data_IF_928356880420
#
_entry.id   IF_928356880420
#
_cell.length_a   1.000
_cell.length_b   1.000
_cell.length_c   1.000
_cell.angle_alpha   90.00
_cell.angle_beta   90.00
_cell.angle_gamma   90.00
#
_symmetry.space_group_name_H-M   'P 1'
#
loop_
_entity.id
_entity.type
_entity.pdbx_description
1 polymer ?
#
# COMPACT_ATOMS: atom_id res chain seq x y z
N UNK A 1 -19.17 17.10 -19.22
CA UNK A 1 -18.67 17.01 -17.84
C UNK A 1 -18.30 15.64 -17.11
N UNK A 2 -19.16 14.91 -17.27
CA UNK A 2 -18.47 13.59 -15.97
C UNK A 2 -16.62 13.25 -17.04
N UNK A 3 -16.25 13.54 -17.88
CA UNK A 3 -14.86 13.22 -18.25
C UNK A 3 -13.69 14.19 -17.44
N UNK A 4 -14.25 15.65 -17.33
CA UNK A 4 -13.72 16.32 -16.03
C UNK A 4 -13.23 15.81 -15.08
N UNK A 5 -14.58 15.33 -14.67
CA UNK A 5 -14.45 14.72 -13.24
C UNK A 5 -14.02 13.56 -13.22
N UNK A 6 -14.11 12.50 -14.11
CA UNK A 6 -12.72 11.56 -14.24
C UNK A 6 -11.41 12.04 -14.27
N UNK A 7 -11.18 12.62 -15.26
CA UNK A 7 -9.60 12.94 -14.97
C UNK A 7 -9.68 13.82 -13.70
N UNK A 8 -10.21 14.17 -13.16
CA UNK A 8 -10.22 15.00 -11.48
C UNK A 8 -10.17 13.78 -10.59
N UNK A 9 -10.69 12.88 -10.90
CA UNK A 9 -10.61 11.84 -9.78
C UNK A 9 -9.52 10.83 -10.05
N UNK A 10 -9.24 10.83 -11.31
CA UNK A 10 -8.01 9.73 -11.35
C UNK A 10 -5.80 10.22 -11.14
N UNK A 11 -5.97 11.96 -11.34
CA UNK A 11 -5.16 12.68 -10.52
C UNK A 11 -5.24 12.41 -9.20
N UNK A 12 -6.31 12.94 -8.54
CA UNK A 12 -6.11 12.29 -7.26
C UNK A 12 -5.71 11.20 -6.64
N UNK A 13 -6.05 10.37 -7.10
CA UNK A 13 -6.19 8.80 -6.93
C UNK A 13 -4.73 8.54 -7.39
N UNK A 14 -4.00 8.97 -8.37
CA UNK A 14 -2.58 8.84 -8.56
C UNK A 14 -1.68 9.22 -7.52
N UNK A 15 -2.14 10.82 -7.19
CA UNK A 15 -1.73 11.66 -6.44
C UNK A 15 -1.81 11.06 -5.30
N UNK A 16 -2.66 10.29 -4.23
CA UNK A 16 -2.52 9.53 -3.49
C UNK A 16 -1.90 8.58 -3.09
N UNK A 17 -2.09 7.56 -4.20
CA UNK A 17 -1.68 6.15 -4.55
C UNK A 17 -0.06 6.52 -3.75
N UNK A 18 0.99 8.24 -5.19
CA UNK A 18 1.63 7.90 -5.23
C UNK A 18 2.42 8.58 -3.64
N UNK A 19 1.59 9.06 -3.01
CA UNK A 19 1.70 9.71 -1.37
C UNK A 19 2.05 8.53 -0.64
N UNK A 20 1.54 7.23 -0.81
CA UNK A 20 1.36 6.09 0.26
C UNK A 20 2.92 5.76 -0.69
N UNK A 21 3.49 5.61 -1.73
CA UNK A 21 4.22 4.88 -2.27
C UNK A 21 5.32 5.04 -1.88
N UNK A 22 5.33 6.57 -1.83
CA UNK A 22 6.84 7.12 -1.17
C UNK A 22 6.73 7.55 0.49
N UNK A 23 6.30 6.95 1.21
CA UNK A 23 5.84 7.04 2.59
C UNK A 23 5.71 8.54 3.01
N UNK A 24 5.23 9.70 1.76
CA UNK A 24 5.44 10.71 2.31
C UNK A 24 3.67 11.22 3.28
N UNK A 25 3.19 10.25 3.48
CA UNK A 25 2.65 10.02 5.00
C UNK A 25 3.16 9.35 6.46
N UNK A 26 4.34 9.28 6.27
CA UNK A 26 5.40 9.56 7.63
C UNK A 26 6.42 9.82 7.26
N UNK A 27 6.88 10.75 8.64
CA UNK A 27 8.09 11.58 8.75
C UNK A 27 9.58 10.68 8.65
N UNK A 28 9.74 10.93 7.47
CA UNK A 28 10.84 10.32 6.59
C UNK A 28 12.30 10.52 7.22
N UNK A 29 12.37 12.04 8.02
CA UNK A 29 13.46 12.40 8.74
C UNK A 29 13.78 11.74 9.83
N UNK A 30 12.71 11.21 11.03
CA UNK A 30 12.81 10.16 11.77
C UNK A 30 13.13 8.76 11.18
N UNK A 31 12.56 8.12 10.34
CA UNK A 31 11.74 6.81 9.91
C UNK A 31 12.30 6.66 8.54
N UNK A 32 13.55 5.45 8.55
CA UNK A 32 13.88 5.09 7.28
C UNK A 32 12.96 3.96 6.66
N UNK A 33 12.23 3.72 5.63
CA UNK A 33 11.83 2.90 4.86
C UNK A 33 12.64 1.25 4.85
N UNK A 34 12.19 0.24 5.24
CA UNK A 34 12.81 -1.16 5.37
C UNK A 34 11.72 -2.27 4.37
N UNK A 35 10.65 -2.43 4.27
CA UNK A 35 9.58 -2.71 3.36
C UNK A 35 7.96 -2.08 3.49
N UNK A 36 7.55 -2.39 2.05
CA UNK A 36 5.99 -2.33 2.45
C UNK A 36 4.96 -2.96 1.44
N UNK A 37 4.05 -3.14 1.83
CA UNK A 37 3.06 -3.98 1.28
C UNK A 37 1.83 -3.20 1.04
N UNK A 38 1.37 -2.65 -0.63
CA UNK A 38 0.11 -1.94 -0.27
C UNK A 38 -0.87 -2.81 -1.18
N UNK A 39 -2.05 -2.63 -0.78
CA UNK A 39 -3.24 -3.26 -0.98
C UNK A 39 -4.02 -2.36 -1.94
N UNK A 40 -4.35 -2.29 -3.55
CA UNK A 40 -4.25 -1.54 -4.05
C UNK A 40 -6.29 -1.99 -5.04
N UNK A 41 -6.98 -2.21 -4.57
CA UNK A 41 -8.46 -2.21 -5.00
C UNK A 41 -9.20 -0.89 -5.23
N UNK A 42 -10.02 -1.39 -6.47
CA UNK A 42 -10.75 -0.95 -7.58
C UNK A 42 -11.90 -0.09 -6.48
N UNK A 43 -12.26 -0.72 -5.79
CA UNK A 43 -13.50 -0.53 -5.18
C UNK A 43 -13.64 -0.36 -3.30
N UNK A 44 -12.85 -0.13 -2.85
CA UNK A 44 -13.03 -0.08 -1.41
C UNK A 44 -11.19 0.82 -0.84
N UNK A 45 -11.66 0.94 -0.10
CA UNK A 45 -10.08 1.68 0.39
C UNK A 45 -8.70 0.99 0.08
N UNK A 46 -7.89 1.76 0.09
CA UNK A 46 -6.41 1.48 -0.18
C UNK A 46 -5.73 1.30 1.24
N UNK A 47 -4.88 0.77 1.60
CA UNK A 47 -4.11 -0.08 2.19
C UNK A 47 -2.49 -0.20 2.44
N UNK A 48 -1.96 0.14 3.26
CA UNK A 48 -0.60 0.08 3.56
C UNK A 48 -0.36 -0.48 4.94
N UNK A 49 0.58 -1.54 4.21
CA UNK A 49 1.33 -2.04 5.63
C UNK A 49 3.22 -1.45 5.54
N UNK A 50 3.41 -0.68 6.56
CA UNK A 50 4.85 0.04 6.37
C UNK A 50 5.71 -0.61 7.33
N UNK A 51 6.88 -1.27 7.06
CA UNK A 51 7.50 -1.38 8.03
C UNK A 51 8.76 -0.09 8.08
N UNK A 52 9.18 -0.06 8.96
CA UNK A 52 10.07 1.25 9.27
C UNK A 52 11.16 1.16 10.34
N UNK A 53 12.50 2.09 10.00
CA UNK A 53 13.49 2.06 10.79
C UNK A 53 13.55 2.97 11.75
N UNK A 54 13.54 3.34 13.24
CA UNK A 54 14.07 4.36 14.13
C UNK A 54 14.98 3.84 14.83
N UNK A 55 16.50 4.11 14.50
CA UNK A 55 17.40 4.18 15.64
C UNK A 55 17.65 2.60 16.04
N UNK A 56 17.62 1.82 14.80
CA UNK A 56 17.74 0.44 15.10
C UNK A 56 16.64 -0.76 15.46
N UNK A 57 15.91 0.00 15.91
CA UNK A 57 14.24 -0.64 16.12
C UNK A 57 13.41 -0.66 14.87
N UNK A 58 12.75 -1.20 14.89
CA UNK A 58 11.55 -1.84 13.62
C UNK A 58 10.64 -1.60 13.83
N UNK A 59 9.64 -0.82 13.35
CA UNK A 59 8.11 -0.56 13.79
C UNK A 59 7.73 -0.89 12.60
N UNK A 60 6.11 -0.93 12.46
CA UNK A 60 5.52 -1.66 11.50
C UNK A 60 4.29 -0.73 11.98
N UNK A 61 3.36 0.17 10.70
CA UNK A 61 2.53 0.52 10.83
C UNK A 61 1.64 0.62 9.36
N UNK A 62 -0.16 0.19 9.90
CA UNK A 62 -1.19 0.07 8.79
C UNK A 62 -1.65 1.48 8.70
N UNK A 63 -1.46 1.87 7.32
CA UNK A 63 -1.93 2.94 6.92
C UNK A 63 -3.07 2.71 6.06
N UNK A 64 -4.06 3.79 5.94
CA UNK A 64 -5.18 3.32 4.69
C UNK A 64 -5.48 4.73 4.62
N UNK A 65 -5.79 4.94 3.28
CA UNK A 65 -6.98 5.81 2.23
C UNK A 65 -8.07 5.42 2.02
N UNK A 66 -8.83 6.37 2.83
CA UNK A 66 -10.17 5.88 2.62
C UNK A 66 -10.79 6.76 1.18
N UNK A 67 -10.35 5.98 0.32
CA UNK A 67 -10.98 6.25 -0.84
C UNK A 67 -12.25 6.18 -0.81
N UNK A 68 -13.36 5.92 -0.10
CA UNK A 68 -14.86 5.41 -0.06
C UNK A 68 -15.35 6.67 0.12
N UNK A 69 -15.03 7.28 1.39
CA UNK A 69 -15.08 8.66 1.99
C UNK A 69 -14.51 10.06 1.11
N UNK A 70 -13.60 9.60 -0.10
CA UNK A 70 -12.76 11.00 -0.76
C UNK A 70 -13.83 10.74 -2.23
N UNK A 71 -14.03 9.89 -2.47
CA UNK A 71 -15.19 9.72 -4.13
C UNK A 71 -15.78 10.12 -3.88
N UNK A 72 -16.72 10.39 -2.92
CA UNK A 72 -18.22 10.96 -3.10
C UNK A 72 -17.48 12.65 -3.53
N UNK A 73 -16.81 13.14 -3.05
CA UNK A 73 -15.91 14.47 -3.19
C UNK A 73 -16.43 14.83 -4.69
N UNK A 74 -16.06 14.13 -5.62
CA UNK A 74 -15.98 13.87 -7.07
C UNK A 74 -17.29 13.83 -7.72
N UNK A 75 -18.19 13.47 -7.34
CA UNK A 75 -19.44 12.63 -7.48
C UNK A 75 -20.22 13.92 -8.54
N UNK A 76 -20.56 14.82 -8.29
CA UNK A 76 -20.78 16.17 -9.36
C UNK A 76 -20.07 17.62 -9.28
N UNK A 77 -20.37 18.18 -9.89
CA UNK A 77 -19.63 19.98 -9.54
C UNK A 77 -19.89 20.57 -8.06
N UNK A 78 -21.38 20.17 -7.90
CA UNK A 78 -21.87 20.85 -6.85
C UNK A 78 -21.16 20.17 -5.66
N UNK A 79 -21.23 19.36 -5.50
CA UNK A 79 -20.50 18.64 -4.24
C UNK A 79 -18.90 19.01 -4.23
N UNK A 80 -18.33 19.17 -5.48
CA UNK A 80 -16.80 19.30 -5.59
C UNK A 80 -16.40 20.73 -5.29
N UNK A 81 -17.74 21.59 -5.51
CA UNK A 81 -17.30 23.09 -4.76
C UNK A 81 -17.44 22.92 -3.18
N UNK A 82 -18.00 22.20 -2.62
CA UNK A 82 -18.17 22.17 -1.10
C UNK A 82 -16.80 21.79 -0.28
N UNK A 83 -15.53 21.56 -1.27
CA UNK A 83 -14.24 21.09 -1.11
C UNK A 83 -13.30 22.13 -1.33
N UNK A 84 -11.93 22.03 -0.80
CA UNK A 84 -10.94 22.75 -0.93
C UNK A 84 -10.55 22.59 -2.68
N UNK A 85 -9.73 23.94 -2.95
CA UNK A 85 -9.73 23.90 -4.64
C UNK A 85 -8.54 22.65 -4.84
N UNK A 86 -8.17 22.33 -3.89
CA UNK A 86 -6.96 21.60 -3.72
C UNK A 86 -7.58 20.11 -2.44
N UNK A 87 -8.27 19.02 -2.99
CA UNK A 87 -8.71 18.23 -2.54
C UNK A 87 -7.57 17.48 -1.81
N UNK A 88 -7.27 16.77 -0.09
CA UNK A 88 -6.41 16.41 0.42
C UNK A 88 -6.97 14.76 0.36
N UNK A 89 -6.18 13.55 0.05
CA UNK A 89 -6.37 12.38 0.64
C UNK A 89 -6.75 12.22 2.20
N UNK A 90 -8.04 11.42 2.41
CA UNK A 90 -7.90 11.08 3.77
C UNK A 90 -7.11 9.83 4.22
N UNK A 91 -6.07 9.99 5.01
CA UNK A 91 -5.22 9.14 5.43
C UNK A 91 -5.80 8.91 7.01
N UNK A 92 -5.48 7.66 7.65
CA UNK A 92 -5.35 7.47 8.66
C UNK A 92 -4.43 5.98 9.04
N UNK A 93 -3.29 6.12 9.89
CA UNK A 93 -2.65 5.69 9.91
C UNK A 93 -2.54 5.19 11.50
N UNK A 94 -1.89 3.23 11.79
CA UNK A 94 -2.14 3.11 13.31
C UNK A 94 -0.98 2.58 13.26
N UNK A 95 0.04 2.30 14.53
CA UNK A 95 0.64 1.18 14.46
C UNK A 95 0.57 0.08 14.80
N UNK A 96 1.07 -1.07 14.09
CA UNK A 96 1.14 -2.58 14.69
C UNK A 96 1.66 -3.08 15.55
N UNK A 97 1.49 -3.72 16.73
CA UNK A 97 1.91 -4.31 17.64
C UNK A 97 2.53 -5.71 17.40
N UNK A 98 3.52 -5.44 16.04
CA UNK A 98 4.24 -6.96 15.82
C UNK A 98 5.80 -6.78 16.48
N UNK A 99 6.05 -7.47 16.95
CA UNK A 99 7.18 -7.76 17.81
C UNK A 99 8.28 -7.97 16.51
N UNK A 100 9.81 -6.95 16.79
CA UNK A 100 10.79 -7.20 16.27
C UNK A 100 11.42 -8.08 15.66
N UNK A 101 11.56 -9.29 16.26
CA UNK A 101 11.76 -10.55 15.91
C UNK A 101 10.97 -10.91 14.66
N UNK A 102 9.75 -10.79 14.67
CA UNK A 102 9.04 -11.28 13.24
C UNK A 102 9.21 -10.43 12.39
N UNK A 103 9.51 -8.54 12.41
CA UNK A 103 9.68 -7.82 11.36
C UNK A 103 11.40 -8.04 10.87
N UNK A 104 12.06 -8.48 11.71
CA UNK A 104 13.62 -8.80 11.46
C UNK A 104 13.25 -10.17 10.37
N UNK A 105 13.14 -11.46 10.92
CA UNK A 105 12.60 -12.36 9.76
C UNK A 105 11.79 -11.90 8.62
N UNK A 106 11.25 -11.39 8.67
CA UNK A 106 9.96 -11.09 7.48
C UNK A 106 11.34 -10.42 6.16
N UNK A 107 11.87 -9.50 6.97
CA UNK A 107 12.62 -8.31 6.15
C UNK A 107 13.86 -9.46 5.42
N UNK A 108 14.52 -10.30 6.85
CA UNK A 108 15.39 -11.43 6.11
C UNK A 108 14.86 -11.98 4.81
N UNK A 109 13.52 -12.68 5.18
CA UNK A 109 13.33 -13.93 3.67
C UNK A 109 12.83 -12.59 2.86
N UNK A 110 12.38 -11.71 2.59
CA UNK A 110 12.25 -10.47 1.89
C UNK A 110 13.95 -10.71 0.98
N UNK A 111 14.84 -10.47 1.91
CA UNK A 111 16.17 -10.18 1.13
C UNK A 111 16.67 -11.72 0.38
N UNK A 112 16.10 -12.65 1.26
CA UNK A 112 16.74 -14.49 0.60
C UNK A 112 15.95 -14.43 -0.69
N UNK A 113 14.65 -13.62 -1.32
CA UNK A 113 13.69 -14.25 -2.17
C UNK A 113 14.72 -14.13 -3.47
N UNK A 114 15.05 -15.11 -4.45
CA UNK A 114 15.15 -14.77 -5.81
C UNK A 114 14.29 -14.49 -6.58
N UNK A 115 14.17 -13.60 -7.33
CA UNK A 115 13.17 -13.49 -8.45
C UNK A 115 13.84 -13.65 -9.94
N UNK A 116 13.97 -15.14 -10.25
CA UNK A 116 14.59 -15.16 -11.26
C UNK A 116 13.73 -15.31 -12.57
N UNK A 117 12.91 -15.17 -12.50
CA UNK A 117 11.65 -15.24 -13.28
C UNK A 117 10.76 -14.15 -13.58
N UNK A 118 10.30 -13.85 -14.41
CA UNK A 118 9.43 -12.40 -15.29
C UNK A 118 7.93 -13.69 -15.42
N UNK A 119 6.84 -13.21 -14.63
CA UNK A 119 5.98 -13.74 -14.46
C UNK A 119 5.49 -14.13 -16.11
N UNK A 120 4.70 -15.45 -16.52
CA UNK A 120 4.39 -15.51 -17.84
C UNK A 120 3.24 -15.03 -18.45
N UNK A 121 2.41 -14.67 -17.71
CA UNK A 121 1.49 -14.30 -18.17
C UNK A 121 0.75 -13.29 -16.60
N UNK A 122 -0.43 -11.88 -16.80
CA UNK A 122 -1.00 -11.09 -16.16
C UNK A 122 -2.51 -11.50 -16.44
N UNK A 123 -2.90 -12.49 -15.21
CA UNK A 123 -3.95 -13.36 -14.71
C UNK A 123 -5.06 -12.03 -14.44
N UNK A 124 -5.90 -11.63 -15.45
CA UNK A 124 -6.99 -10.50 -15.52
C UNK A 124 -7.97 -11.40 -14.60
N UNK A 125 -8.18 -10.69 -13.44
CA UNK A 125 -8.69 -10.87 -12.52
C UNK A 125 -10.48 -9.83 -12.09
N UNK A 126 -11.38 -10.11 -12.12
CA UNK A 126 -12.92 -9.56 -11.56
C UNK A 126 -12.88 -9.16 -10.54
N UNK A 127 -12.20 -9.26 -9.17
CA UNK A 127 -11.79 -8.45 -7.97
C UNK A 127 -11.02 -7.14 -8.28
N UNK A 128 -10.44 -6.74 -9.47
CA UNK A 128 -9.81 -5.33 -9.34
C UNK A 128 -8.88 -4.97 -8.18
N UNK A 129 -8.54 -5.62 -7.65
CA UNK A 129 -7.03 -5.92 -6.81
C UNK A 129 -5.78 -5.65 -7.05
N UNK A 130 -5.01 -4.71 -6.90
CA UNK A 130 -3.94 -4.63 -7.54
C UNK A 130 -2.48 -5.05 -6.13
N UNK A 131 -1.56 -5.12 -6.05
CA UNK A 131 -0.65 -5.29 -4.99
C UNK A 131 0.80 -4.74 -5.22
N UNK A 132 1.15 -4.67 -4.41
CA UNK A 132 2.73 -4.41 -4.60
C UNK A 132 3.51 -4.78 -3.52
N UNK A 133 4.62 -5.02 -3.66
CA UNK A 133 5.63 -5.20 -2.41
C UNK A 133 7.16 -4.65 -3.00
N UNK A 134 7.10 -3.29 -1.98
CA UNK A 134 8.56 -2.78 -1.83
C UNK A 134 9.23 -3.28 -0.68
N UNK A 135 10.54 -3.52 -1.43
CA UNK A 135 11.62 -4.20 -0.46
C UNK A 135 12.88 -3.98 -0.58
N UNK A 136 13.56 -3.38 0.21
CA UNK A 136 15.16 -2.86 0.81
C UNK A 136 15.43 -1.49 0.72
N UNK A 137 16.29 -0.94 1.15
CA UNK A 137 16.86 0.51 1.19
C UNK A 137 16.46 0.96 -0.26
N UNK A 138 16.37 2.41 0.05
CA UNK A 138 16.19 3.74 -1.22
C UNK A 138 17.29 2.86 -2.06
N UNK A 139 18.61 2.55 -1.66
CA UNK A 139 19.85 2.74 -2.62
C UNK A 139 19.69 1.00 -3.31
N UNK A 140 19.25 -0.12 -3.19
CA UNK A 140 18.90 -1.17 -3.86
C UNK A 140 17.80 -1.55 -3.18
N UNK A 141 16.54 -0.82 -3.81
CA UNK A 141 15.40 -1.64 -3.02
C UNK A 141 14.66 -1.86 -5.23
N UNK A 142 13.53 -3.33 -4.15
CA UNK A 142 12.98 -3.84 -5.53
C UNK A 142 11.25 -3.38 -5.51
N UNK A 143 10.69 -3.27 -6.53
CA UNK A 143 9.15 -3.05 -6.06
C UNK A 143 8.30 -3.88 -7.31
N UNK A 144 7.77 -4.84 -6.50
CA UNK A 144 7.16 -5.64 -7.41
C UNK A 144 5.48 -5.22 -7.54
N UNK A 145 5.14 -5.72 -8.72
CA UNK A 145 3.71 -5.58 -9.03
C UNK A 145 2.96 -6.78 -9.60
N UNK A 146 1.91 -6.97 -9.08
CA UNK A 146 0.58 -7.77 -9.12
C UNK A 146 -0.66 -8.20 -9.56
N UNK A 147 -1.43 -8.14 -9.97
CA UNK A 147 -2.66 -8.23 -9.92
C UNK A 147 -3.63 -9.67 -9.59
N UNK A 148 -4.35 -9.39 -8.72
CA UNK A 148 -5.36 -10.46 -7.86
C UNK A 148 -4.46 -11.59 -7.41
N UNK A 149 -3.74 -12.42 -7.83
CA UNK A 149 -3.35 -13.48 -7.55
C UNK A 149 -1.79 -13.05 -7.67
N UNK A 150 -1.10 -13.78 -6.31
CA UNK A 150 0.82 -13.75 -6.84
C UNK A 150 1.46 -14.57 -7.75
N UNK A 151 2.07 -14.12 -8.60
CA UNK A 151 2.12 -14.85 -9.85
C UNK A 151 2.43 -16.92 -8.96
N UNK A 152 2.45 -18.00 -9.65
CA UNK A 152 2.94 -18.93 -8.95
C UNK A 152 4.88 -19.21 -9.42
N UNK A 153 5.51 -18.37 -10.17
CA UNK A 153 6.50 -17.78 -10.65
C UNK A 153 7.30 -17.40 -8.93
N UNK A 154 6.28 -17.16 -8.78
CA UNK A 154 7.20 -16.28 -7.15
C UNK A 154 6.41 -16.57 -5.90
N UNK A 155 6.87 -18.31 -6.22
CA UNK A 155 6.86 -19.02 -4.90
C UNK A 155 7.18 -18.23 -3.43
N UNK A 156 8.75 -18.14 -3.22
CA UNK A 156 9.42 -17.60 -2.52
C UNK A 156 8.95 -16.55 -1.69
N UNK A 157 7.90 -15.52 -2.17
CA UNK A 157 6.98 -14.40 -2.07
C UNK A 157 5.81 -15.07 -1.11
N UNK A 158 5.28 -15.84 -1.53
CA UNK A 158 4.19 -16.70 -1.02
C UNK A 158 3.93 -16.62 0.39
N UNK A 159 4.85 -16.72 1.58
CA UNK A 159 4.82 -16.94 2.93
C UNK A 159 5.10 -15.36 3.18
N UNK A 160 5.81 -14.22 2.64
CA UNK A 160 5.87 -13.14 3.00
C UNK A 160 4.57 -12.44 2.90
N UNK A 161 3.82 -12.47 1.30
CA UNK A 161 2.55 -11.60 1.11
C UNK A 161 1.67 -12.20 2.30
N UNK A 162 1.11 -13.93 2.83
CA UNK A 162 0.99 -14.14 3.61
C UNK A 162 0.72 -13.67 4.78
N UNK A 163 1.98 -13.54 5.41
CA UNK A 163 2.00 -12.93 6.76
C UNK A 163 1.92 -10.93 6.50
N UNK A 164 1.95 -10.31 5.35
CA UNK A 164 1.28 -9.19 5.29
C UNK A 164 -0.17 -9.13 5.64
N UNK A 165 -0.97 -10.25 4.87
CA UNK A 165 -2.05 -10.32 4.74
C UNK A 165 -2.75 -10.42 6.16
N UNK A 166 -2.20 -11.11 6.93
CA UNK A 166 -2.69 -11.56 8.27
C UNK A 166 -2.04 -10.46 9.43
N UNK A 167 -1.09 -9.55 8.89
CA UNK A 167 -1.27 -8.52 9.75
C UNK A 167 -2.35 -7.49 9.12
N UNK A 168 -2.45 -7.35 8.00
CA UNK A 168 -3.87 -6.43 7.81
C UNK A 168 -4.75 -7.02 8.53
N UNK A 169 -5.51 -8.11 8.40
CA UNK A 169 -6.54 -8.99 8.91
C UNK A 169 -6.62 -8.48 10.61
N UNK A 170 -5.45 -8.47 10.87
CA UNK A 170 -5.42 -8.11 12.48
C UNK A 170 -5.74 -6.89 13.00
N UNK A 171 -4.81 -6.03 12.13
CA UNK A 171 -5.57 -4.55 12.70
C UNK A 171 -6.98 -3.80 12.22
N UNK A 172 -7.49 -4.72 11.36
CA UNK A 172 -8.63 -4.88 11.06
C UNK A 172 -10.22 -5.00 12.44
N UNK A 173 -9.38 -5.92 13.05
CA UNK A 173 -9.84 -6.42 14.60
C UNK A 173 -9.64 -5.16 15.79
N UNK A 174 -8.92 -4.53 15.52
CA UNK A 174 -9.02 -3.09 16.41
C UNK A 174 -9.28 -1.83 15.81
N UNK A 175 -10.01 -1.66 14.75
CA UNK A 175 -10.39 -1.13 14.16
C UNK A 175 -12.28 -0.51 14.14
N UNK A 176 -12.82 -1.50 15.27
CA UNK A 176 -14.51 -1.26 16.32
C UNK A 176 -13.88 -0.68 17.27
#
# INVERSE_FOLDING_TARGET
MELQQQHEWQRFREHAVDHLRSFAHVDTTKYRPAAQFLILPSFSDTRSIDILQQDNTLLAFHTVWRTTTDLPRFANPVERLKHLPQPIPTYESVPLNIGEPTLQHLLSAIGEVDLTSSPTANTASLDGTSYELYAGPETDSKRLRWHSTLPPEWKSLHPICEKFLAMERESELYAE
#
